data_IF_775907229994
#
_entry.id   IF_775907229994
#
_cell.length_a   1.000
_cell.length_b   1.000
_cell.length_c   1.000
_cell.angle_alpha   90.00
_cell.angle_beta   90.00
_cell.angle_gamma   90.00
#
_symmetry.space_group_name_H-M   'P 1'
#
loop_
_entity.id
_entity.type
_entity.pdbx_description
1 polymer ?
#
# COMPACT_ATOMS: atom_id res chain seq x y z
N UNK A 1 6.06 22.26 8.65
CA UNK A 1 5.96 21.03 9.20
C UNK A 1 5.40 19.89 7.89
N UNK A 2 6.75 19.01 8.40
CA UNK A 2 6.49 17.66 7.44
C UNK A 2 5.64 16.43 8.41
N UNK A 3 4.69 16.26 7.59
CA UNK A 3 3.43 15.01 7.93
C UNK A 3 4.33 13.98 7.79
N UNK A 4 4.62 13.00 9.11
CA UNK A 4 4.70 11.85 9.42
C UNK A 4 4.31 10.47 9.89
N UNK A 5 3.17 11.34 10.47
CA UNK A 5 2.28 10.29 11.02
C UNK A 5 0.94 10.27 10.44
N UNK A 6 0.38 9.10 10.44
CA UNK A 6 -1.38 8.77 9.47
C UNK A 6 -1.72 8.02 10.89
N UNK A 7 -3.23 8.33 10.17
CA UNK A 7 -4.27 7.83 11.64
C UNK A 7 -4.40 8.71 12.52
N UNK A 8 -5.66 8.53 13.24
CA UNK A 8 -6.35 9.49 14.18
C UNK A 8 -6.20 8.94 15.50
N UNK A 9 -6.74 7.64 15.86
CA UNK A 9 -6.48 6.95 17.15
C UNK A 9 -5.37 5.87 17.00
N UNK A 10 -5.36 4.83 15.75
CA UNK A 10 -4.25 4.04 15.57
C UNK A 10 -3.23 4.91 15.05
N UNK A 11 -2.30 5.53 15.12
CA UNK A 11 -1.45 6.64 14.45
C UNK A 11 0.01 5.54 14.42
N UNK A 12 0.72 5.95 13.14
CA UNK A 12 2.25 4.98 12.67
C UNK A 12 2.61 6.33 12.02
N UNK A 13 3.69 6.22 12.85
CA UNK A 13 4.83 7.33 12.62
C UNK A 13 5.94 7.06 11.67
N UNK A 14 6.48 6.58 10.54
CA UNK A 14 7.16 6.31 9.56
C UNK A 14 8.57 7.16 9.62
N UNK A 15 9.89 6.79 10.14
CA UNK A 15 10.88 7.32 10.11
C UNK A 15 12.67 6.14 9.27
N UNK A 16 13.05 7.16 9.37
CA UNK A 16 13.98 6.54 8.28
C UNK A 16 14.29 6.60 7.05
N UNK A 17 15.53 6.77 6.37
CA UNK A 17 16.28 6.54 5.04
C UNK A 17 16.43 5.07 4.17
N UNK A 18 15.93 4.97 3.47
CA UNK A 18 16.52 3.72 2.28
C UNK A 18 17.91 3.71 2.13
N UNK A 19 18.95 4.22 2.29
CA UNK A 19 20.15 4.00 2.87
C UNK A 19 21.13 4.71 4.26
N UNK A 20 20.08 4.72 5.21
CA UNK A 20 20.30 5.40 6.43
C UNK A 20 20.68 3.80 7.04
N UNK A 21 20.77 4.15 8.53
CA UNK A 21 21.45 2.47 9.38
C UNK A 21 20.43 1.85 9.51
N UNK A 22 18.98 2.66 9.48
CA UNK A 22 17.73 1.20 9.43
C UNK A 22 16.43 2.29 9.21
N UNK A 23 15.50 1.99 9.68
CA UNK A 23 14.25 2.90 9.36
C UNK A 23 13.01 1.87 10.22
N UNK A 24 11.85 2.76 10.12
CA UNK A 24 10.73 2.35 10.90
C UNK A 24 9.46 2.37 10.91
N UNK A 25 8.89 2.24 11.91
CA UNK A 25 7.79 2.96 12.64
C UNK A 25 7.59 2.89 14.32
N UNK A 26 7.05 3.96 14.50
CA UNK A 26 6.55 3.82 16.20
C UNK A 26 4.69 3.74 15.69
N UNK A 27 4.14 2.50 16.27
CA UNK A 27 3.07 2.61 16.73
C UNK A 27 2.19 3.01 17.93
N UNK A 28 1.20 4.09 17.55
CA UNK A 28 0.35 4.70 18.74
C UNK A 28 -1.20 4.27 18.71
N UNK A 29 -1.81 3.94 19.95
CA UNK A 29 -3.33 3.62 20.14
C UNK A 29 -3.79 2.29 19.48
N UNK A 30 -2.65 1.27 19.36
CA UNK A 30 -2.88 -0.03 19.91
C UNK A 30 -3.60 -0.69 20.82
N UNK A 31 -4.54 -1.19 20.87
CA UNK A 31 -5.42 -1.62 21.68
C UNK A 31 -4.59 -3.05 23.08
N UNK A 32 -4.32 -2.76 24.35
CA UNK A 32 -3.90 -3.54 24.72
C UNK A 32 -4.40 -5.02 25.01
N UNK A 33 -3.46 -5.84 24.92
CA UNK A 33 -3.75 -7.21 25.39
C UNK A 33 -3.78 -7.86 23.28
N UNK A 34 -3.50 -7.30 22.62
CA UNK A 34 -3.03 -7.96 21.58
C UNK A 34 -1.69 -8.60 21.19
N UNK A 35 -1.90 -9.97 21.03
CA UNK A 35 -0.84 -11.00 20.77
C UNK A 35 0.14 -10.43 19.05
N UNK A 36 1.59 -10.22 19.51
CA UNK A 36 2.17 -9.54 18.28
C UNK A 36 3.31 -10.02 18.67
N UNK A 37 3.90 -10.29 17.94
CA UNK A 37 5.30 -10.71 17.96
C UNK A 37 6.21 -10.61 17.01
N UNK A 38 8.12 -10.80 17.01
CA UNK A 38 8.13 -10.76 15.35
C UNK A 38 8.08 -11.72 14.27
N UNK A 39 7.59 -12.65 14.39
CA UNK A 39 7.77 -13.36 13.49
C UNK A 39 6.24 -13.29 12.95
N UNK A 40 5.44 -12.96 13.65
CA UNK A 40 4.11 -12.68 12.99
C UNK A 40 4.20 -11.64 11.92
N UNK A 41 5.01 -10.30 12.03
CA UNK A 41 5.09 -9.14 11.60
C UNK A 41 6.10 -9.58 10.32
N UNK A 42 7.44 -10.64 10.24
CA UNK A 42 8.04 -11.03 9.46
C UNK A 42 7.10 -11.62 7.99
N UNK A 43 5.98 -12.25 8.83
CA UNK A 43 5.37 -13.15 7.93
C UNK A 43 5.15 -12.26 6.65
N UNK A 44 4.93 -10.87 7.52
CA UNK A 44 3.92 -9.95 5.89
C UNK A 44 5.07 -8.79 5.09
N UNK A 45 6.14 -8.85 5.83
CA UNK A 45 7.37 -7.88 5.55
C UNK A 45 8.01 -9.03 4.51
N UNK A 46 7.54 -10.53 4.75
CA UNK A 46 8.39 -11.01 3.87
C UNK A 46 7.62 -11.20 2.40
N UNK A 47 6.05 -11.26 2.55
CA UNK A 47 5.53 -10.82 1.34
C UNK A 47 6.10 -9.83 0.63
N UNK A 48 6.44 -8.39 0.64
CA UNK A 48 7.15 -7.27 0.52
C UNK A 48 8.52 -7.47 0.39
N UNK A 49 9.67 -7.85 0.96
CA UNK A 49 11.19 -7.86 0.88
C UNK A 49 10.94 -7.53 -0.63
N UNK A 50 12.57 -7.19 -0.98
CA UNK A 50 13.05 -7.28 -2.25
C UNK A 50 13.56 -8.42 -2.56
N UNK A 51 13.79 -8.99 -3.52
CA UNK A 51 14.57 -10.23 -4.04
C UNK A 51 13.80 -11.52 -4.06
N UNK A 52 12.24 -11.37 -3.85
CA UNK A 52 11.43 -12.59 -4.13
C UNK A 52 11.45 -13.29 -5.07
N UNK A 53 11.51 -12.45 -6.70
CA UNK A 53 11.48 -13.32 -7.52
C UNK A 53 12.66 -12.87 -9.07
N UNK A 54 12.64 -13.05 -10.19
CA UNK A 54 13.80 -12.28 -10.92
C UNK A 54 12.69 -11.23 -11.33
N UNK A 55 11.66 -10.88 -11.27
CA UNK A 55 11.17 -10.05 -11.71
C UNK A 55 10.84 -8.58 -10.84
N UNK A 56 11.75 -9.03 -9.69
CA UNK A 56 11.88 -7.85 -8.38
C UNK A 56 13.28 -7.67 -8.68
N UNK A 57 13.37 -6.05 -7.32
CA UNK A 57 15.13 -5.93 -7.89
C UNK A 57 15.37 -6.97 -6.57
N UNK A 58 17.13 -6.62 -7.60
CA UNK A 58 18.24 -7.97 -7.00
C UNK A 58 18.92 -7.45 -5.22
N UNK A 59 17.84 -6.20 -5.50
CA UNK A 59 18.75 -5.77 -3.77
C UNK A 59 17.80 -7.31 -2.93
N UNK A 60 18.96 -7.28 -1.59
CA UNK A 60 18.43 -8.27 -0.90
C UNK A 60 18.13 -7.88 0.29
N UNK A 61 17.82 -7.41 1.17
CA UNK A 61 16.87 -7.49 2.38
C UNK A 61 16.50 -8.39 3.43
N UNK A 62 16.73 -8.61 4.48
CA UNK A 62 16.17 -9.63 4.93
C UNK A 62 14.47 -9.09 6.05
N UNK A 63 14.91 -7.99 5.31
CA UNK A 63 13.85 -6.77 6.40
C UNK A 63 13.52 -7.43 7.43
N UNK A 64 14.65 -8.10 8.58
CA UNK A 64 13.89 -7.90 9.93
C UNK A 64 13.73 -7.28 10.63
N UNK A 65 12.48 -7.91 11.24
CA UNK A 65 11.94 -6.19 12.64
C UNK A 65 12.19 -6.92 14.31
N UNK A 66 12.78 -5.79 14.18
CA UNK A 66 12.86 -6.02 15.80
C UNK A 66 11.82 -4.85 16.51
N UNK A 67 11.08 -5.71 17.39
CA UNK A 67 10.36 -4.97 18.01
C UNK A 67 10.73 -4.12 19.66
N UNK A 68 11.01 -2.89 19.69
CA UNK A 68 11.58 -2.18 21.09
C UNK A 68 11.20 -1.68 21.98
N UNK A 69 9.60 -1.55 21.52
CA UNK A 69 8.86 -1.51 22.90
C UNK A 69 7.37 -1.72 22.88
N UNK A 70 6.32 -1.71 23.84
CA UNK A 70 5.07 -1.42 23.61
C UNK A 70 4.27 -3.07 23.54
N UNK A 71 5.11 -4.02 23.52
CA UNK A 71 5.05 -5.38 23.81
C UNK A 71 5.64 -6.58 24.99
N UNK A 72 4.87 -6.91 26.08
CA UNK A 72 5.53 -7.64 27.17
C UNK A 72 4.61 -8.93 26.74
N UNK A 73 5.58 -9.98 27.25
CA UNK A 73 5.03 -11.12 27.01
C UNK A 73 3.91 -12.12 26.05
N UNK A 74 4.67 -11.24 24.52
CA UNK A 74 4.02 -11.04 23.59
C UNK A 74 2.44 -10.49 23.51
N UNK A 75 2.50 -9.80 24.37
CA UNK A 75 1.25 -8.45 24.00
C UNK A 75 1.15 -7.45 23.92
N UNK A 76 0.84 -6.48 23.48
CA UNK A 76 0.59 -5.29 23.58
C UNK A 76 0.19 -4.43 24.87
N UNK A 77 0.53 -3.55 25.32
CA UNK A 77 0.56 -3.37 26.41
C UNK A 77 -0.13 -1.58 26.50
N UNK A 78 -0.50 -1.36 25.48
CA UNK A 78 -1.49 0.14 25.54
C UNK A 78 -0.42 1.59 25.02
N UNK A 79 0.87 0.72 25.24
CA UNK A 79 2.00 1.88 25.08
C UNK A 79 2.90 1.66 23.67
N UNK A 80 3.66 3.21 23.39
CA UNK A 80 3.74 3.27 21.98
C UNK A 80 4.83 1.87 21.53
N UNK A 81 4.44 1.72 20.33
CA UNK A 81 5.36 0.05 19.89
C UNK A 81 6.26 0.13 19.11
N UNK A 82 7.54 0.58 19.23
CA UNK A 82 8.51 0.92 18.43
C UNK A 82 9.23 -0.38 17.56
N UNK A 83 8.90 -0.47 16.37
CA UNK A 83 9.35 -1.13 15.10
C UNK A 83 10.72 -0.71 14.45
N UNK A 84 11.73 -1.85 14.15
CA UNK A 84 12.54 -0.88 13.90
C UNK A 84 13.35 -2.22 12.64
N UNK A 85 13.67 -1.45 11.17
CA UNK A 85 14.23 -2.65 10.72
C UNK A 85 15.80 -2.18 10.05
N UNK A 86 17.10 -2.95 10.23
CA UNK A 86 18.27 -2.61 9.51
C UNK A 86 18.53 -2.64 8.40
N UNK A 87 19.05 -1.27 7.73
CA UNK A 87 19.38 -2.09 6.27
C UNK A 87 20.94 -2.39 6.10
N UNK A 88 21.05 -3.30 5.42
CA UNK A 88 22.11 -4.03 5.78
C UNK A 88 22.88 -4.76 3.92
N UNK A 89 21.80 -4.50 2.64
CA UNK A 89 22.49 -4.47 1.97
C UNK A 89 22.20 -3.28 1.00
N UNK A 90 22.58 -1.74 1.40
CA UNK A 90 23.09 -0.39 0.77
C UNK A 90 24.26 -0.49 0.24
N UNK A 91 23.95 0.19 -1.09
CA UNK A 91 25.29 0.07 -2.28
C UNK A 91 25.41 1.88 -2.41
N UNK A 92 26.15 2.73 -1.66
CA UNK A 92 25.80 3.98 -1.87
C UNK A 92 27.11 4.40 -2.67
N UNK A 93 28.02 3.88 -2.94
CA UNK A 93 28.87 4.22 -4.43
C UNK A 93 27.48 4.17 -5.60
N UNK A 94 26.53 3.73 -5.53
CA UNK A 94 25.86 3.45 -7.10
C UNK A 94 24.75 4.45 -7.06
N UNK A 95 25.43 5.59 -6.63
CA UNK A 95 24.26 7.19 -6.41
C UNK A 95 25.47 8.18 -7.11
N UNK A 96 26.66 8.19 -7.28
CA UNK A 96 27.45 9.12 -6.78
C UNK A 96 27.21 10.24 -8.32
N UNK A 97 26.82 9.28 -9.42
CA UNK A 97 26.73 10.27 -11.09
C UNK A 97 25.12 11.01 -10.30
N UNK A 98 24.14 11.16 -9.95
CA UNK A 98 22.96 11.18 -9.54
C UNK A 98 23.18 12.76 -8.07
N UNK A 99 24.35 12.43 -7.94
CA UNK A 99 24.49 13.49 -6.11
C UNK A 99 24.30 15.12 -6.65
N UNK A 100 24.79 15.43 -8.59
CA UNK A 100 24.42 17.11 -8.82
C UNK A 100 23.52 17.10 -9.80
N UNK A 101 22.84 15.91 -9.54
CA UNK A 101 21.57 16.13 -11.25
C UNK A 101 20.42 15.25 -10.47
N UNK A 102 19.36 15.68 -11.32
CA UNK A 102 17.68 14.82 -11.17
C UNK A 102 17.23 14.05 -11.30
N UNK A 103 16.61 12.89 -10.99
CA UNK A 103 15.91 12.47 -12.07
C UNK A 103 14.95 12.57 -12.48
N UNK A 104 14.93 12.42 -13.93
CA UNK A 104 13.16 12.74 -14.81
C UNK A 104 12.34 11.88 -13.66
N UNK A 105 10.89 12.39 -13.53
CA UNK A 105 10.38 11.99 -12.92
C UNK A 105 10.33 11.47 -11.55
N UNK A 106 11.38 11.28 -11.08
CA UNK A 106 11.71 11.07 -9.43
C UNK A 106 11.55 12.61 -8.54
N UNK A 107 11.30 11.79 -7.14
CA UNK A 107 11.02 13.34 -6.10
C UNK A 107 12.38 13.69 -5.90
N UNK A 108 13.62 14.03 -6.44
CA UNK A 108 14.98 14.76 -6.66
C UNK A 108 14.77 15.65 -6.77
N UNK A 109 14.32 16.62 -7.29
CA UNK A 109 14.17 18.17 -7.66
C UNK A 109 12.91 18.84 -6.27
N UNK A 110 11.78 18.18 -6.22
CA UNK A 110 11.13 18.41 -5.51
C UNK A 110 11.55 18.81 -4.01
N UNK A 111 12.70 17.54 -3.39
CA UNK A 111 13.07 17.52 -2.22
C UNK A 111 14.09 18.89 -1.87
N UNK A 112 14.58 19.14 -3.47
CA UNK A 112 15.91 19.79 -3.42
C UNK A 112 15.46 21.52 -3.22
N UNK A 113 14.14 21.57 -4.14
CA UNK A 113 13.73 22.78 -4.20
C UNK A 113 12.64 23.16 -2.84
N UNK A 114 12.47 22.44 -2.19
CA UNK A 114 11.65 22.55 -1.16
C UNK A 114 12.68 22.64 0.54
N UNK A 115 13.69 21.64 0.36
CA UNK A 115 14.73 21.65 1.83
C UNK A 115 15.83 22.34 1.38
N UNK A 116 16.14 22.88 0.36
CA UNK A 116 17.56 22.82 0.00
C UNK A 116 18.57 22.11 0.19
N UNK A 117 18.35 20.75 0.98
CA UNK A 117 18.91 19.11 0.74
C UNK A 117 17.95 18.30 0.37
N UNK A 118 19.20 17.26 -0.16
CA UNK A 118 18.49 15.58 -0.23
C UNK A 118 19.66 14.70 0.22
N UNK A 119 19.37 13.40 0.59
CA UNK A 119 20.01 12.09 0.75
C UNK A 119 20.11 11.77 -1.31
N UNK A 120 20.89 11.98 -1.99
CA UNK A 120 20.93 11.32 -3.46
C UNK A 120 21.09 9.64 -3.29
N UNK A 121 21.57 9.06 -1.99
CA UNK A 121 21.67 7.90 -2.03
C UNK A 121 20.44 7.01 -2.07
N UNK A 122 19.67 6.41 -2.94
CA UNK A 122 18.67 6.21 -3.06
C UNK A 122 17.60 6.63 -2.63
N UNK A 123 17.82 8.05 -3.08
CA UNK A 123 16.30 8.54 -2.87
C UNK A 123 15.52 9.18 -1.21
N UNK A 124 16.08 8.35 -0.03
CA UNK A 124 16.08 9.17 1.07
C UNK A 124 14.56 7.82 1.39
N UNK A 125 13.46 9.28 1.72
CA UNK A 125 12.18 8.95 2.17
C UNK A 125 11.04 8.90 0.75
N UNK A 126 11.96 9.45 -0.04
CA UNK A 126 11.05 8.75 -1.23
C UNK A 126 11.32 7.75 -2.17
N UNK A 127 11.73 6.71 -1.48
CA UNK A 127 12.30 5.45 -1.79
C UNK A 127 11.22 4.64 -1.33
N UNK A 128 11.26 3.86 -2.70
CA UNK A 128 9.89 2.50 -1.68
C UNK A 128 10.18 1.82 -0.79
N UNK A 129 11.52 1.84 -0.53
CA UNK A 129 11.97 1.44 0.80
C UNK A 129 11.25 1.62 1.79
N UNK A 130 10.59 2.58 2.37
CA UNK A 130 10.03 3.52 3.55
C UNK A 130 8.88 2.82 3.68
N UNK A 131 8.28 1.94 2.83
CA UNK A 131 7.10 1.26 2.57
C UNK A 131 7.48 -0.32 3.97
N UNK A 132 8.65 -0.80 4.09
CA UNK A 132 8.40 -1.76 4.96
C UNK A 132 7.98 -1.23 6.12
N UNK A 133 8.78 -0.15 6.78
CA UNK A 133 8.20 0.05 7.78
C UNK A 133 6.31 0.38 7.53
N UNK A 134 5.48 0.69 7.21
CA UNK A 134 4.04 0.87 6.97
C UNK A 134 3.71 -0.75 7.19
N UNK A 135 4.22 -1.49 5.96
CA UNK A 135 4.10 -3.19 6.42
C UNK A 135 4.28 -3.96 7.61
N UNK A 136 5.54 -3.36 8.23
CA UNK A 136 5.32 -4.10 10.12
C UNK A 136 4.63 -3.45 10.76
N UNK A 137 4.17 -2.09 10.51
CA UNK A 137 3.09 -1.48 11.35
C UNK A 137 1.76 -1.83 11.34
N UNK A 138 1.26 -2.61 10.07
CA UNK A 138 0.34 -3.42 9.64
C UNK A 138 0.26 -4.26 9.99
N UNK A 139 0.77 -4.91 10.44
CA UNK A 139 1.60 -6.37 11.00
C UNK A 139 0.60 -6.06 12.34
N UNK A 140 0.68 -5.12 13.06
CA UNK A 140 0.31 -4.86 14.75
C UNK A 140 -1.57 -4.65 14.19
N UNK A 141 -1.64 -3.54 13.10
CA UNK A 141 -3.41 -3.35 12.48
C UNK A 141 -3.59 -4.57 12.52
N UNK A 142 -3.37 -5.65 11.63
CA UNK A 142 -4.03 -7.08 11.56
C UNK A 142 -3.87 -7.93 13.26
N UNK A 143 -3.21 -8.00 13.49
CA UNK A 143 -2.90 -8.57 15.24
C UNK A 143 -4.55 -7.61 15.92
N UNK A 144 -4.27 -6.44 15.46
CA UNK A 144 -5.61 -6.60 16.37
C UNK A 144 -6.80 -5.99 15.60
N UNK A 145 -7.39 -6.18 14.56
CA UNK A 145 -8.07 -6.36 13.55
C UNK A 145 -9.06 -7.86 13.68
N UNK A 146 -7.88 -9.00 14.04
CA UNK A 146 -8.10 -10.09 13.94
C UNK A 146 -8.93 -10.62 15.11
N UNK A 147 -8.60 -10.17 16.38
CA UNK A 147 -9.13 -9.98 17.59
C UNK A 147 -10.42 -9.54 17.60
N UNK A 148 -10.81 -8.24 16.67
CA UNK A 148 -11.69 -7.04 17.00
C UNK A 148 -12.91 -7.80 15.94
N UNK A 149 -12.31 -8.20 14.63
CA UNK A 149 -13.33 -8.28 13.64
C UNK A 149 -12.65 -9.59 12.98
N UNK A 150 -12.74 -11.05 13.51
CA UNK A 150 -12.44 -11.96 13.07
C UNK A 150 -12.92 -12.82 11.41
N UNK A 151 -13.85 -11.75 10.87
CA UNK A 151 -13.97 -12.24 10.06
C UNK A 151 -13.97 -11.70 8.82
N UNK A 152 -13.24 -10.19 9.06
CA UNK A 152 -12.28 -9.09 8.22
C UNK A 152 -11.18 -9.95 7.58
N UNK A 153 -11.13 -10.08 6.17
CA UNK A 153 -10.12 -10.95 4.97
C UNK A 153 -9.66 -9.82 4.57
N UNK A 154 -8.81 -9.22 4.57
CA UNK A 154 -7.94 -8.19 3.33
C UNK A 154 -7.15 -8.66 2.18
N UNK A 155 -7.41 -8.53 1.28
CA UNK A 155 -6.61 -9.55 0.27
C UNK A 155 -6.15 -8.04 -1.53
N UNK A 156 -5.14 -7.82 -1.29
CA UNK A 156 -4.77 -7.64 -2.62
C UNK A 156 -4.19 -8.10 -3.75
N UNK A 157 -4.21 -7.31 -5.02
CA UNK A 157 -4.31 -8.48 -6.20
C UNK A 157 -3.37 -7.36 -7.35
N UNK A 158 -3.20 -7.69 -8.89
CA UNK A 158 -2.80 -6.84 -9.79
C UNK A 158 -3.72 -7.08 -10.73
N UNK A 159 -4.49 -5.99 -11.30
CA UNK A 159 -5.26 -6.06 -12.38
C UNK A 159 -4.72 -5.72 -13.40
N UNK A 160 -3.62 -4.75 -13.70
CA UNK A 160 -2.87 -4.58 -15.10
C UNK A 160 -1.73 -4.19 -14.35
N UNK A 161 -0.77 -4.84 -15.63
CA UNK A 161 0.73 -4.70 -15.83
C UNK A 161 1.17 -3.58 -17.27
N UNK A 162 1.11 -2.30 -17.40
CA UNK A 162 1.89 -1.38 -18.35
C UNK A 162 0.20 -1.40 -19.18
N UNK A 163 0.35 -1.85 -20.58
CA UNK A 163 -0.84 -2.04 -21.16
C UNK A 163 -1.82 -3.49 -20.81
N UNK A 164 -1.35 -4.34 -20.46
CA UNK A 164 -2.20 -5.76 -20.07
C UNK A 164 -2.82 -5.75 -18.91
N UNK A 165 -3.90 -6.41 -19.11
CA UNK A 165 -4.87 -6.35 -18.28
C UNK A 165 -5.53 -8.07 -17.74
N UNK A 166 -6.06 -8.17 -16.71
CA UNK A 166 -6.38 -9.47 -16.65
C UNK A 166 -7.83 -9.55 -16.96
N UNK A 167 -8.57 -10.76 -17.25
CA UNK A 167 -9.96 -10.97 -17.85
C UNK A 167 -10.65 -11.42 -16.69
N UNK A 168 -11.48 -10.61 -15.95
CA UNK A 168 -12.28 -10.92 -14.80
C UNK A 168 -13.01 -12.04 -14.89
N UNK A 169 -12.92 -12.59 -16.07
CA UNK A 169 -13.93 -14.13 -16.21
C UNK A 169 -13.02 -15.27 -16.00
N UNK A 170 -11.79 -14.92 -15.92
CA UNK A 170 -10.69 -15.83 -15.85
C UNK A 170 -10.22 -15.78 -13.96
N UNK A 171 -11.19 -15.20 -13.27
CA UNK A 171 -10.88 -14.32 -11.60
C UNK A 171 -10.86 -15.83 -10.46
N UNK A 172 -10.02 -15.66 -10.03
CA UNK A 172 -9.84 -16.94 -9.37
C UNK A 172 -8.70 -16.40 -7.83
N UNK A 173 -9.11 -16.55 -6.57
CA UNK A 173 -8.92 -16.12 -5.07
C UNK A 173 -7.39 -17.03 -4.98
N UNK A 174 -7.75 -18.08 -5.66
CA UNK A 174 -6.42 -19.55 -5.24
C UNK A 174 -5.43 -18.75 -5.78
N UNK A 175 -5.63 -18.48 -7.21
CA UNK A 175 -4.35 -18.26 -7.78
C UNK A 175 -2.99 -17.00 -7.33
N UNK A 176 -4.15 -15.87 -6.96
CA UNK A 176 -3.47 -14.35 -6.37
C UNK A 176 -2.13 -15.17 -5.60
N UNK A 177 -2.22 -16.38 -4.75
CA UNK A 177 -0.53 -16.11 -3.78
C UNK A 177 0.23 -17.38 -4.64
N UNK A 178 -0.36 -17.97 -5.98
CA UNK A 178 0.49 -18.83 -6.61
C UNK A 178 1.53 -18.08 -7.72
N UNK A 179 1.52 -17.53 -7.78
CA UNK A 179 2.33 -16.59 -8.73
C UNK A 179 3.33 -15.29 -8.49
N UNK A 180 4.18 -15.12 -9.14
CA UNK A 180 5.28 -14.02 -8.49
C UNK A 180 4.44 -12.45 -8.88
N UNK A 181 3.26 -12.52 -9.41
CA UNK A 181 2.61 -11.11 -10.06
C UNK A 181 1.12 -10.75 -8.96
N UNK A 182 0.78 -11.76 -8.00
CA UNK A 182 -0.11 -11.93 -7.09
C UNK A 182 -1.54 -11.47 -8.03
N UNK A 183 -1.26 -12.04 -9.48
CA UNK A 183 -2.63 -11.96 -10.38
C UNK A 183 -3.79 -12.62 -10.06
N UNK A 184 -4.93 -13.00 -10.06
CA UNK A 184 -5.96 -13.88 -10.27
C UNK A 184 -6.28 -14.78 -11.52
N UNK A 185 -5.63 -14.54 -12.38
CA UNK A 185 -5.82 -14.30 -14.14
C UNK A 185 -4.59 -15.68 -13.89
N UNK A 186 -4.48 -16.88 -13.86
CA UNK A 186 -3.19 -17.77 -14.63
C UNK A 186 -3.03 -17.79 -16.36
N UNK A 187 -3.62 -17.26 -16.76
CA UNK A 187 -3.36 -16.63 -17.95
C UNK A 187 -2.50 -16.04 -18.11
N UNK A 188 -3.14 -14.53 -17.39
CA UNK A 188 -2.69 -13.52 -17.65
C UNK A 188 -1.28 -13.42 -17.12
N UNK A 189 -1.02 -13.90 -15.58
CA UNK A 189 0.22 -14.55 -14.87
C UNK A 189 1.44 -15.00 -15.72
N UNK A 190 0.91 -15.49 -16.97
CA UNK A 190 1.90 -16.43 -17.87
C UNK A 190 2.26 -15.38 -18.77
N UNK A 191 1.20 -14.55 -19.56
CA UNK A 191 1.44 -13.84 -20.45
C UNK A 191 2.40 -12.43 -20.43
N UNK A 192 2.15 -11.70 -18.42
CA UNK A 192 3.15 -11.01 -18.02
C UNK A 192 4.12 -11.46 -17.59
N UNK A 193 4.16 -12.66 -17.74
CA UNK A 193 6.34 -13.01 -17.35
C UNK A 193 6.85 -12.79 -18.57
N UNK A 194 6.76 -13.05 -19.97
CA UNK A 194 6.66 -12.87 -20.85
C UNK A 194 6.69 -11.15 -21.64
N UNK A 195 5.96 -10.93 -21.36
CA UNK A 195 6.08 -8.95 -21.21
C UNK A 195 6.74 -8.68 -20.63
N UNK A 196 6.82 -8.63 -19.21
CA UNK A 196 7.65 -7.90 -18.06
C UNK A 196 9.61 -8.04 -18.58
N UNK A 197 9.62 -9.34 -18.88
CA UNK A 197 11.16 -10.05 -19.55
C UNK A 197 11.03 -9.09 -20.80
N UNK A 198 10.50 -8.76 -21.53
CA UNK A 198 10.84 -8.15 -22.83
C UNK A 198 11.13 -6.15 -22.40
N UNK A 199 10.24 -5.90 -21.01
CA UNK A 199 10.34 -4.80 -20.89
C UNK A 199 11.94 -4.15 -19.97
N UNK A 200 12.11 -5.53 -19.20
CA UNK A 200 13.36 -5.71 -18.74
C UNK A 200 14.90 -5.41 -19.61
N UNK A 201 14.49 -6.01 -20.89
CA UNK A 201 15.33 -6.35 -21.93
C UNK A 201 15.56 -5.26 -22.33
N UNK A 202 14.97 -4.35 -22.60
CA UNK A 202 14.76 -3.12 -23.37
C UNK A 202 15.08 -1.75 -22.27
N UNK A 203 15.59 -2.29 -21.08
CA UNK A 203 16.11 -1.26 -20.21
C UNK A 203 15.23 -0.01 -19.23
N UNK A 204 13.70 -0.53 -19.34
CA UNK A 204 12.75 0.21 -19.30
C UNK A 204 11.86 -0.31 -18.19
N UNK A 205 10.65 0.23 -17.89
CA UNK A 205 9.93 -0.01 -16.23
C UNK A 205 8.56 -0.02 -16.73
N UNK A 206 7.61 -0.49 -16.43
CA UNK A 206 5.95 -0.13 -16.39
C UNK A 206 5.12 -0.17 -14.86
N UNK A 207 4.04 0.63 -15.18
CA UNK A 207 3.41 0.83 -14.10
C UNK A 207 2.40 -0.33 -13.86
N UNK A 208 1.48 -0.42 -13.02
CA UNK A 208 0.66 -1.38 -12.65
C UNK A 208 -0.60 -0.75 -12.09
N UNK A 209 -1.76 -1.69 -11.90
CA UNK A 209 -2.63 -1.12 -11.20
C UNK A 209 -3.20 -2.12 -10.24
N UNK A 210 -3.47 -2.21 -8.60
CA UNK A 210 -3.20 -2.84 -7.67
C UNK A 210 -5.27 -2.80 -7.36
N UNK A 211 -5.99 -3.75 -6.63
CA UNK A 211 -6.92 -3.52 -6.61
C UNK A 211 -6.74 -4.41 -5.03
N UNK A 212 -7.52 -4.12 -4.07
CA UNK A 212 -7.80 -4.28 -2.49
C UNK A 212 -8.87 -4.54 -2.02
N UNK A 213 -9.25 -5.57 -1.82
CA UNK A 213 -11.04 -5.97 -1.19
C UNK A 213 -10.29 -6.00 0.40
N UNK A 214 -11.67 -5.62 0.99
CA UNK A 214 -11.83 -6.08 2.27
C UNK A 214 -12.98 -6.67 2.85
N UNK A 215 -13.11 -7.77 2.98
CA UNK A 215 -14.08 -8.59 2.76
C UNK A 215 -14.79 -9.08 4.34
N UNK A 216 -15.89 -8.56 4.49
CA UNK A 216 -16.64 -8.81 6.23
C UNK A 216 -16.55 -7.90 6.97
N UNK A 217 -16.03 -6.67 6.64
CA UNK A 217 -16.09 -5.74 7.03
C UNK A 217 -17.40 -5.21 7.85
N UNK A 218 -17.73 -4.72 8.93
CA UNK A 218 -19.31 -4.48 9.21
C UNK A 218 -19.72 -3.27 8.54
N UNK A 219 -21.32 -2.82 8.57
CA UNK A 219 -21.43 -1.76 8.23
C UNK A 219 -21.19 -0.53 9.21
N UNK A 220 -21.45 0.60 8.97
CA UNK A 220 -21.13 1.80 10.03
C UNK A 220 -19.43 2.16 10.87
N UNK A 221 -18.42 1.54 9.57
CA UNK A 221 -17.46 2.08 10.09
C UNK A 221 -17.04 3.47 9.04
N UNK A 222 -16.60 4.13 9.66
CA UNK A 222 -16.59 5.60 8.69
C UNK A 222 -17.38 7.00 9.55
N UNK A 223 -17.62 8.08 8.45
CA UNK A 223 -18.31 8.97 9.38
C UNK A 223 -18.71 9.66 8.03
N UNK A 224 -19.55 10.82 8.34
CA UNK A 224 -20.45 11.59 7.32
C UNK A 224 -19.00 12.68 6.99
N UNK A 225 -19.12 13.52 5.67
CA UNK A 225 -18.46 14.81 5.33
C UNK A 225 -17.24 14.67 6.08
N UNK A 226 -16.09 14.98 6.81
CA UNK A 226 -14.75 14.77 7.06
C UNK A 226 -13.73 13.31 7.64
N UNK A 227 -14.79 12.84 8.18
CA UNK A 227 -14.49 11.41 8.52
C UNK A 227 -14.59 9.85 8.24
N UNK A 228 -15.10 10.19 6.47
CA UNK A 228 -15.52 9.55 5.30
C UNK A 228 -14.12 8.49 5.11
N UNK A 229 -14.77 7.32 5.48
CA UNK A 229 -13.59 6.12 5.05
C UNK A 229 -13.23 5.46 3.74
N UNK A 230 -13.60 5.88 2.95
CA UNK A 230 -13.34 6.71 1.53
C UNK A 230 -11.98 7.53 1.24
N UNK A 231 -12.10 8.34 1.67
CA UNK A 231 -11.34 9.47 2.22
C UNK A 231 -10.20 9.15 2.35
N UNK A 232 -10.46 8.09 3.77
CA UNK A 232 -9.19 8.20 4.41
C UNK A 232 -8.19 6.91 3.69
N UNK A 233 -9.48 5.59 3.26
CA UNK A 233 -8.46 5.19 2.31
C UNK A 233 -7.60 5.13 0.71
N UNK A 234 -8.37 6.39 0.22
CA UNK A 234 -8.05 7.13 -1.24
C UNK A 234 -6.59 8.04 -0.25
N UNK A 235 -6.44 8.57 0.64
CA UNK A 235 -5.61 9.22 1.20
C UNK A 235 -4.10 8.36 1.55
N UNK A 236 -4.81 7.27 2.02
CA UNK A 236 -3.72 6.46 2.76
C UNK A 236 -3.08 5.33 1.47
N UNK A 237 -3.86 5.28 -0.12
CA UNK A 237 -3.19 4.32 -1.05
C UNK A 237 -2.69 5.72 -1.92
N UNK A 238 -2.95 6.95 -1.79
CA UNK A 238 -2.23 8.04 -2.26
C UNK A 238 -1.08 8.40 -2.01
N UNK A 239 -0.92 8.06 -0.74
CA UNK A 239 0.81 8.26 -0.07
C UNK A 239 1.37 7.51 0.01
N UNK A 240 1.46 5.59 -0.93
CA UNK A 240 2.06 5.18 -1.28
C UNK A 240 2.83 5.63 -2.32
N UNK A 241 4.43 5.18 -2.24
CA UNK A 241 5.47 6.17 -3.09
C UNK A 241 4.94 5.55 -4.52
N UNK A 242 5.33 6.28 -5.40
CA UNK A 242 4.60 5.96 -7.28
C UNK A 242 3.40 6.02 -7.26
N UNK A 243 2.37 6.02 -6.31
CA UNK A 243 1.23 6.36 -6.55
C UNK A 243 0.33 7.52 -7.54
N UNK A 244 -0.27 7.01 -8.39
CA UNK A 244 -0.97 8.59 -8.99
C UNK A 244 -2.48 8.55 -9.21
N UNK A 245 -3.49 7.54 -8.86
CA UNK A 245 -4.67 7.88 -8.80
C UNK A 245 -4.76 6.33 -7.94
N UNK A 246 -6.26 6.95 -7.60
CA UNK A 246 -7.27 5.87 -6.85
C UNK A 246 -8.67 6.36 -6.87
N UNK A 247 -9.09 4.49 -7.22
CA UNK A 247 -10.85 4.94 -7.06
C UNK A 247 -11.13 3.78 -6.12
N UNK A 248 -12.59 3.95 -5.60
CA UNK A 248 -13.11 3.34 -4.77
C UNK A 248 -14.70 3.24 -5.78
N UNK A 249 -14.60 1.08 -5.55
CA UNK A 249 -15.80 0.39 -6.17
C UNK A 249 -15.24 0.98 -7.83
N UNK A 250 -16.31 0.97 -8.49
CA UNK A 250 -16.52 1.91 -9.79
C UNK A 250 -15.40 2.81 -10.06
N UNK A 251 -15.35 3.63 -9.35
CA UNK A 251 -14.48 4.68 -9.89
C UNK A 251 -14.52 6.02 -10.52
N UNK A 252 -13.62 6.10 -11.54
CA UNK A 252 -13.90 7.17 -12.81
C UNK A 252 -14.69 6.47 -13.84
N UNK A 253 -15.05 4.76 -13.99
CA UNK A 253 -16.17 4.19 -14.74
C UNK A 253 -17.32 4.82 -14.40
N UNK A 254 -17.66 5.16 -13.24
CA UNK A 254 -19.36 5.21 -12.69
C UNK A 254 -19.51 6.75 -13.15
N UNK A 255 -19.00 7.72 -13.80
CA UNK A 255 -18.93 8.86 -14.55
C UNK A 255 -20.14 8.59 -15.82
N UNK A 256 -19.87 7.32 -16.50
CA UNK A 256 -20.19 6.54 -17.58
C UNK A 256 -21.69 6.19 -17.52
N UNK A 257 -22.04 5.89 -16.18
CA UNK A 257 -23.45 4.77 -15.88
C UNK A 257 -23.97 5.66 -15.59
N UNK A 258 -25.83 5.38 -16.40
CA UNK A 258 -26.86 6.19 -15.65
C UNK A 258 -26.92 5.69 -14.28
N UNK A 259 -28.09 6.87 -13.36
CA UNK A 259 -28.25 6.75 -12.46
C UNK A 259 -29.21 5.39 -12.03
N UNK A 260 -29.46 4.61 -13.23
CA UNK A 260 -30.49 3.26 -12.62
C UNK A 260 -29.12 2.17 -13.03
N UNK A 261 -28.30 2.56 -14.12
CA UNK A 261 -26.94 1.15 -13.92
C UNK A 261 -25.74 1.49 -12.77
N UNK A 262 -26.34 2.52 -12.20
CA UNK A 262 -25.32 2.70 -11.35
C UNK A 262 -25.75 2.41 -9.80
N UNK A 263 -27.18 1.95 -9.89
CA UNK A 263 -27.82 1.82 -8.47
C UNK A 263 -27.10 0.23 -8.01
N UNK A 264 -27.16 0.23 -6.63
CA UNK A 264 -26.72 -0.54 -5.78
C UNK A 264 -28.05 -0.93 -4.97
N UNK A 265 -28.96 -2.11 -5.67
CA UNK A 265 -30.17 -2.27 -5.15
C UNK A 265 -30.44 -3.09 -4.29
N UNK A 266 -31.05 -2.39 -2.67
CA UNK A 266 -31.15 -2.94 -1.55
C UNK A 266 -32.63 -4.10 -1.46
N UNK A 267 -31.88 -5.20 -1.54
CA UNK A 267 -33.14 -6.51 -0.92
C UNK A 267 -32.87 -6.77 0.73
N UNK A 268 -33.85 -6.96 1.44
CA UNK A 268 -34.03 -8.15 2.95
C UNK A 268 -33.59 -9.28 1.89
N UNK A 269 -32.17 -9.79 2.88
CA UNK A 269 -32.43 -11.29 3.04
C UNK A 269 -32.69 -11.87 3.85
N UNK A 270 -32.86 -13.18 3.89
CA UNK A 270 -33.13 -14.30 4.70
C UNK A 270 -32.96 -14.29 6.01
N UNK A 271 -31.61 -13.60 6.61
CA UNK A 271 -31.13 -13.34 8.26
C UNK A 271 -31.53 -12.12 8.56
N UNK A 272 -32.21 -11.07 7.55
CA UNK A 272 -32.91 -9.97 8.10
C UNK A 272 -31.86 -9.27 7.88
N UNK A 273 -31.02 -9.51 6.98
CA UNK A 273 -29.79 -7.97 6.57
C UNK A 273 -30.21 -7.42 5.71
N UNK A 274 -29.71 -6.36 5.50
CA UNK A 274 -30.10 -5.83 3.83
C UNK A 274 -28.71 -6.68 2.82
N UNK A 275 -28.84 -6.92 1.37
CA UNK A 275 -28.21 -7.40 0.59
C UNK A 275 -28.23 -6.30 -0.52
N UNK A 276 -27.21 -6.43 -1.36
CA UNK A 276 -27.20 -5.45 -2.46
C UNK A 276 -26.97 -6.44 -3.61
N UNK A 277 -27.76 -6.09 -4.87
CA UNK A 277 -27.98 -6.28 -6.31
C UNK A 277 -26.27 -6.33 -7.33
N UNK A 278 -25.55 -5.51 -6.54
CA UNK A 278 -24.43 -4.71 -6.76
C UNK A 278 -23.39 -4.21 -5.91
N UNK A 279 -21.94 -3.98 -6.54
CA UNK A 279 -21.20 -3.03 -5.91
C UNK A 279 -20.62 -1.89 -6.29
N UNK A 280 -21.02 -0.89 -7.38
CA UNK A 280 -20.45 -0.22 -7.62
C UNK A 280 -19.85 0.89 -6.80
N UNK A 281 -20.54 1.23 -5.45
CA UNK A 281 -19.98 2.11 -4.51
C UNK A 281 -18.81 1.99 -4.16
N UNK A 282 -18.80 0.26 -4.09
CA UNK A 282 -17.05 -0.26 -3.72
C UNK A 282 -17.04 -0.31 -1.63
N UNK A 283 -18.49 -0.71 -1.48
CA UNK A 283 -18.70 -1.00 -0.28
C UNK A 283 -19.31 0.39 1.08
N UNK A 284 -19.03 1.46 0.05
CA UNK A 284 -19.25 2.77 1.14
C UNK A 284 -20.04 3.66 0.41
N UNK A 285 -20.57 4.17 1.08
CA UNK A 285 -22.20 5.20 0.83
C UNK A 285 -22.08 6.10 1.89
N UNK A 286 -22.15 7.30 1.97
CA UNK A 286 -21.93 8.88 2.12
C UNK A 286 -20.69 8.52 3.15
N UNK A 287 -19.54 7.98 2.82
CA UNK A 287 -18.23 7.91 3.66
C UNK A 287 -18.19 6.85 4.67
N UNK A 288 -19.78 6.10 4.89
CA UNK A 288 -19.82 4.98 5.52
C UNK A 288 -19.85 2.98 4.98
N UNK A 289 -19.03 2.50 6.02
CA UNK A 289 -19.31 1.21 5.27
C UNK A 289 -20.33 0.61 5.08
N UNK A 290 -20.96 0.03 3.75
CA UNK A 290 -22.40 -0.37 3.76
C UNK A 290 -22.65 -2.32 4.95
N UNK A 291 -21.48 -2.79 4.63
CA UNK A 291 -21.49 -4.18 5.10
C UNK A 291 -20.97 -5.01 4.10
N UNK A 292 -20.78 -4.67 2.55
CA UNK A 292 -20.40 -5.13 1.58
C UNK A 292 -18.78 -4.84 1.43
N UNK A 293 -18.01 -5.44 0.86
CA UNK A 293 -17.19 -5.66 0.17
C UNK A 293 -16.51 -4.47 0.08
N UNK A 294 -15.25 -3.63 0.91
CA UNK A 294 -14.65 -2.68 0.23
C UNK A 294 -13.57 -2.67 -0.68
N UNK A 295 -13.99 -1.94 -1.65
CA UNK A 295 -13.15 -2.37 -3.04
C UNK A 295 -12.63 -1.04 -3.55
N UNK A 296 -11.43 -1.07 -3.30
CA UNK A 296 -10.50 -0.21 -3.53
C UNK A 296 -8.68 0.08 -4.64
N UNK A 297 -8.85 0.67 -5.50
CA UNK A 297 -8.04 0.40 -6.81
C UNK A 297 -7.02 1.85 -6.95
N UNK A 298 -5.90 0.86 -7.40
CA UNK A 298 -4.85 2.57 -7.49
C UNK A 298 -3.46 2.41 -8.23
N UNK A 299 -3.75 2.94 -9.26
CA UNK A 299 -2.37 3.24 -9.64
C UNK A 299 -1.26 3.47 -9.59
N UNK A 300 -0.20 2.79 -10.03
CA UNK A 300 1.51 2.55 -9.62
C UNK A 300 2.21 3.22 -11.05
N UNK A 301 2.28 4.87 -11.04
CA UNK A 301 3.41 5.08 -11.98
C UNK A 301 4.57 4.15 -12.36
N UNK A 302 5.41 3.91 -13.67
CA UNK A 302 6.25 3.38 -14.01
C UNK A 302 7.93 3.61 -12.76
N UNK A 303 8.98 2.95 -12.30
CA UNK A 303 9.87 3.56 -12.11
C UNK A 303 10.65 4.63 -12.87
N UNK A 304 10.93 5.41 -12.39
CA UNK A 304 12.06 6.87 -12.97
C UNK A 304 12.84 6.14 -13.13
N UNK A 305 13.41 5.59 -12.11
CA UNK A 305 15.28 4.95 -12.26
C UNK A 305 15.35 3.78 -13.46
N UNK A 306 15.78 4.32 -14.86
CA UNK A 306 15.99 3.62 -16.06
C UNK A 306 17.22 3.50 -16.98
N UNK A 307 17.33 2.57 -17.44
CA UNK A 307 18.86 2.71 -17.94
C UNK A 307 18.91 3.09 -19.22
N UNK A 308 17.63 3.33 -19.75
CA UNK A 308 17.47 4.46 -20.97
C UNK A 308 17.83 5.66 -20.85
N UNK A 309 18.92 6.64 -21.61
CA UNK A 309 19.03 8.34 -21.52
C UNK A 309 17.97 8.97 -21.18
N UNK A 310 17.96 9.86 -20.59
CA UNK A 310 16.89 11.15 -20.07
C UNK A 310 17.82 12.22 -19.78
N UNK A 311 17.22 13.27 -20.90
CA UNK A 311 17.56 14.89 -20.43
C UNK A 311 17.05 15.38 -19.24
N UNK A 312 17.94 16.45 -18.26
CA UNK A 312 17.72 16.55 -17.06
C UNK A 312 18.31 17.81 -17.27
N UNK A 313 18.62 17.93 -15.88
CA UNK A 313 19.84 19.68 -15.38
C UNK A 313 20.46 19.20 -13.95
N UNK A 314 21.69 19.56 -13.58
CA UNK A 314 22.54 19.66 -12.17
C UNK A 314 21.37 20.42 -11.62
N UNK A 315 22.81 20.50 -10.36
CA UNK A 315 21.85 21.65 -9.23
C UNK A 315 22.22 23.15 -9.42
N UNK A 316 22.99 23.08 -10.47
CA UNK A 316 23.50 24.57 -11.26
C UNK A 316 22.58 25.11 -12.31
N UNK A 317 21.96 24.07 -12.64
CA UNK A 317 20.99 24.80 -13.90
C UNK A 317 21.53 24.42 -15.02
N UNK A 318 22.30 23.24 -15.39
CA UNK A 318 23.03 23.02 -16.68
C UNK A 318 22.49 21.76 -17.21
N UNK A 319 22.25 21.85 -18.46
CA UNK A 319 21.03 20.91 -19.82
C UNK A 319 22.55 19.84 -18.66
N UNK A 320 21.83 18.42 -19.12
CA UNK A 320 22.61 17.11 -18.58
C UNK A 320 21.92 15.99 -18.95
N UNK A 321 22.65 15.10 -19.49
CA UNK A 321 21.96 13.68 -19.62
C UNK A 321 22.21 12.56 -19.24
N UNK A 322 21.30 11.87 -18.42
CA UNK A 322 20.87 11.19 -16.96
C UNK A 322 20.66 9.69 -17.38
N UNK A 323 21.50 8.63 -17.02
CA UNK A 323 21.30 7.20 -16.96
C UNK A 323 21.38 6.74 -15.48
N UNK A 324 20.24 6.08 -15.09
CA UNK A 324 19.87 5.80 -13.50
C UNK A 324 20.57 4.69 -13.85
N UNK A 325 21.82 4.07 -13.27
CA UNK A 325 22.61 2.56 -12.37
C UNK A 325 21.78 2.29 -11.05
N UNK A 326 21.42 0.92 -11.08
CA UNK A 326 21.42 0.45 -10.21
C UNK A 326 20.29 -0.46 -10.02
N UNK A 327 19.54 -0.82 -9.00
CA UNK A 327 18.93 -2.39 -8.91
C UNK A 327 17.12 -1.53 -8.50
N UNK A 328 16.55 -1.80 -9.83
CA UNK A 328 15.51 -1.31 -9.67
C UNK A 328 14.65 -2.32 -10.35
N UNK A 329 13.26 -2.14 -9.56
CA UNK A 329 12.09 -2.85 -9.98
C UNK A 329 11.53 -2.44 -11.29
N UNK A 330 11.87 -3.33 -12.52
CA UNK A 330 10.99 -3.22 -13.35
C UNK A 330 9.22 -3.11 -13.56
N UNK A 331 8.25 -3.37 -12.52
CA UNK A 331 7.25 -3.12 -12.03
C UNK A 331 7.20 -2.93 -10.69
N UNK A 332 7.01 -2.23 -10.07
CA UNK A 332 7.23 -1.57 -8.91
C UNK A 332 5.46 -2.06 -8.06
N UNK A 333 4.63 -2.16 -9.18
CA UNK A 333 3.27 -2.81 -8.48
C UNK A 333 3.63 -4.07 -7.65
N UNK A 334 4.40 -5.02 -8.48
CA UNK A 334 4.47 -6.18 -7.77
C UNK A 334 4.77 -5.89 -5.95
N UNK A 335 4.98 -5.39 -5.70
CA UNK A 335 5.84 -4.92 -3.73
C UNK A 335 4.60 -4.25 -3.87
N UNK A 336 3.81 -3.30 -4.61
CA UNK A 336 2.92 -2.47 -4.05
C UNK A 336 1.53 -3.07 -3.58
N UNK A 337 1.33 -4.25 -4.33
CA UNK A 337 0.28 -5.21 -3.18
C UNK A 337 0.03 -5.70 -1.64
N UNK A 338 1.12 -5.83 -1.63
CA UNK A 338 1.26 -6.02 0.07
C UNK A 338 1.64 -4.40 0.96
N UNK A 339 1.71 -3.95 0.13
CA UNK A 339 1.85 -2.40 0.74
C UNK A 339 0.17 -1.45 0.65
N UNK A 340 -0.57 -1.61 -0.06
CA UNK A 340 -1.98 -1.57 -0.31
C UNK A 340 -2.74 -2.43 0.94
N UNK A 341 -2.42 -3.74 1.05
CA UNK A 341 -3.08 -4.99 2.07
C UNK A 341 -2.70 -3.99 3.56
N UNK A 342 -1.49 -3.43 3.66
CA UNK A 342 -0.99 -2.77 4.42
C UNK A 342 -1.60 -1.56 5.24
N UNK A 343 -1.97 -0.46 3.87
CA UNK A 343 -2.55 0.65 4.29
C UNK A 343 -3.97 0.48 4.24
N UNK A 344 -4.71 -0.61 4.05
CA UNK A 344 -6.15 -0.58 4.29
C UNK A 344 -6.03 -1.24 5.89
N UNK A 345 -5.74 -2.48 5.83
CA UNK A 345 -5.62 -2.52 7.61
C UNK A 345 -5.34 -1.43 8.60
N UNK A 346 -4.03 -0.66 8.30
CA UNK A 346 -4.17 0.32 8.82
C UNK A 346 -5.15 1.69 8.90
N UNK A 347 -6.06 2.28 8.46
CA UNK A 347 -7.29 2.53 7.81
C UNK A 347 -7.87 1.63 8.73
N UNK A 348 -8.61 0.37 8.41
CA UNK A 348 -9.83 -0.27 8.95
C UNK A 348 -9.35 -0.37 10.49
N UNK A 349 -8.44 -0.54 10.79
CA UNK A 349 -8.48 -0.63 12.78
C UNK A 349 -8.16 0.71 12.98
N UNK A 350 -7.93 1.84 12.62
CA UNK A 350 -8.39 3.00 12.75
C UNK A 350 -9.75 3.56 12.72
N UNK A 351 -10.57 3.31 12.22
CA UNK A 351 -12.06 3.34 11.93
C UNK A 351 -12.71 2.43 12.74
N UNK A 352 -12.58 1.29 13.07
CA UNK A 352 -13.16 0.85 13.89
C UNK A 352 -12.94 1.17 15.21
N UNK A 353 -11.50 1.57 15.79
CA UNK A 353 -11.53 2.11 17.01
C UNK A 353 -12.44 3.54 17.18
N UNK A 354 -12.45 4.93 16.34
CA UNK A 354 -13.03 5.64 15.95
C UNK A 354 -14.72 5.23 16.11
N UNK A 355 -15.16 4.48 15.13
CA UNK A 355 -16.53 3.50 15.73
C UNK A 355 -16.78 3.41 16.91
N UNK A 356 -15.57 2.45 17.41
CA UNK A 356 -16.08 1.87 18.83
C UNK A 356 -16.29 3.30 19.95
N UNK A 357 -14.97 4.46 19.73
CA UNK A 357 -15.13 5.47 20.71
C UNK A 357 -17.00 5.95 20.46
N UNK A 358 -17.29 6.01 19.23
CA UNK A 358 -18.57 7.25 19.08
C UNK A 358 -19.72 6.82 19.59
N UNK A 359 -19.60 5.21 19.08
CA UNK A 359 -21.12 4.59 19.40
C UNK A 359 -21.30 3.90 20.40
N UNK A 360 -19.97 3.77 20.97
CA UNK A 360 -19.97 2.57 22.67
C UNK A 360 -20.73 1.48 22.27
N UNK A 361 -21.85 1.05 23.35
CA UNK A 361 -22.76 0.39 23.46
C UNK A 361 -24.16 0.37 22.54
N UNK A 362 -24.21 1.16 22.09
CA UNK A 362 -25.09 1.92 21.06
C UNK A 362 -25.07 0.94 19.74
N UNK A 363 -26.28 0.18 19.51
CA UNK A 363 -26.40 -0.44 18.22
C UNK A 363 -27.53 0.13 17.25
N UNK A 364 -26.95 0.31 15.72
CA UNK A 364 -28.07 0.47 14.72
C UNK A 364 -29.10 -0.05 15.19
N UNK A 365 -29.91 0.60 13.94
CA UNK A 365 -31.25 -0.20 13.71
C UNK A 365 -31.50 -1.23 13.30
N UNK A 366 -30.66 -1.26 11.92
CA UNK A 366 -30.62 -2.52 11.66
C UNK A 366 -29.09 -2.88 11.05
N UNK A 367 -28.81 -4.65 12.01
CA UNK A 367 -28.06 -5.20 12.11
C UNK A 367 -27.18 -5.47 13.01
#
# INVERSE_FOLDING_TARGET
MSINTFGHLFRVTTWGESHGPALGATVDGCPPGVAVDAAMLQHWLDKRKPGQSKYTTQRREPDAVEILSGVFEGKTTGMPIQLMIRNTDQRSKDYGDIAETFRPGHADITYWQKYGIRDYRGGGRSSARETAARVAASGVARAALGQLMPNLKIKGYMVQMGSQHINRENFDWDQIDQNDFWVPDAVAAKDWAGYLDGIRKSHNSVGAVIEVVASGAPAGLGAPIYGKLDTDLAAAMMSINAVKGVEIGEGMASAALTGEANADEIFMGNDGQPVYSSNHAGGILGGISTGQDIVVRFAVKPTSSILTPRQSITKSGEAKEVITKGRHDPCVGIRAVPVGEAMMACVLLDHVLLHRGQMGDIKGTIG
#
